data_IF_206759879727
#
_entry.id   IF_206759879727
#
_cell.length_a   1.000
_cell.length_b   1.000
_cell.length_c   1.000
_cell.angle_alpha   90.00
_cell.angle_beta   90.00
_cell.angle_gamma   90.00
#
_symmetry.space_group_name_H-M   'P 1'
#
loop_
_entity.id
_entity.type
_entity.pdbx_description
1 polymer ?
#
# COMPACT_ATOMS: atom_id res chain seq x y z
N UNK A 1 -38.78 -12.45 -15.14
CA UNK A 1 -37.33 -12.32 -15.04
C UNK A 1 -37.27 -11.72 -13.62
N UNK A 2 -37.01 -12.70 -12.97
CA UNK A 2 -37.28 -12.48 -11.80
C UNK A 2 -36.32 -11.28 -10.77
N UNK A 3 -37.32 -10.18 -10.34
CA UNK A 3 -36.61 -8.87 -9.20
C UNK A 3 -35.87 -9.53 -8.56
N UNK A 4 -35.66 -10.45 -7.48
CA UNK A 4 -34.66 -11.02 -6.90
C UNK A 4 -33.81 -11.79 -7.37
N UNK A 5 -33.26 -11.98 -8.41
CA UNK A 5 -32.13 -12.55 -9.22
C UNK A 5 -31.52 -10.93 -9.59
N UNK A 6 -31.90 -10.08 -10.14
CA UNK A 6 -31.29 -8.54 -10.34
C UNK A 6 -30.82 -8.13 -9.33
N UNK A 7 -31.43 -7.89 -8.67
CA UNK A 7 -30.78 -7.53 -7.10
C UNK A 7 -29.30 -8.41 -6.61
N UNK A 8 -29.77 -9.77 -6.74
CA UNK A 8 -28.58 -10.59 -6.23
C UNK A 8 -26.73 -10.25 -7.09
N UNK A 9 -27.39 -10.06 -8.34
CA UNK A 9 -26.15 -9.75 -9.16
C UNK A 9 -25.26 -8.20 -8.56
N UNK A 10 -26.38 -7.52 -8.80
CA UNK A 10 -25.69 -6.00 -8.34
C UNK A 10 -25.48 -5.85 -7.06
N UNK A 11 -25.89 -6.87 -5.68
CA UNK A 11 -25.20 -6.94 -4.46
C UNK A 11 -23.94 -7.81 -4.73
N UNK A 12 -23.91 -8.74 -5.46
CA UNK A 12 -22.39 -9.43 -5.78
C UNK A 12 -21.45 -8.74 -5.97
N UNK A 13 -21.72 -8.32 -7.79
CA UNK A 13 -20.51 -7.52 -7.84
C UNK A 13 -20.08 -6.40 -7.34
N UNK A 14 -20.92 -6.08 -6.53
CA UNK A 14 -20.42 -4.50 -5.15
C UNK A 14 -19.38 -5.29 -4.60
N UNK A 15 -19.87 -6.23 -3.51
CA UNK A 15 -18.75 -6.90 -3.09
C UNK A 15 -17.37 -7.24 -4.24
N UNK A 16 -17.56 -7.92 -5.00
CA UNK A 16 -16.09 -8.49 -5.69
C UNK A 16 -15.27 -6.70 -6.13
N UNK A 17 -16.21 -5.75 -6.44
CA UNK A 17 -15.37 -4.37 -6.03
C UNK A 17 -14.83 -4.15 -4.98
N UNK A 18 -15.53 -4.23 -3.90
CA UNK A 18 -15.28 -3.87 -2.84
C UNK A 18 -13.81 -5.23 -2.44
N UNK A 19 -14.08 -6.17 -2.49
CA UNK A 19 -13.17 -6.94 -2.37
C UNK A 19 -11.87 -6.94 -3.10
N UNK A 20 -11.91 -6.22 -4.40
CA UNK A 20 -10.76 -6.25 -5.45
C UNK A 20 -9.81 -4.44 -4.67
N UNK A 21 -10.53 -3.65 -4.12
CA UNK A 21 -10.28 -2.71 -3.21
C UNK A 21 -9.61 -2.98 -2.26
N UNK A 22 -10.19 -3.69 -1.47
CA UNK A 22 -9.17 -4.11 -0.49
C UNK A 22 -8.10 -5.00 -0.78
N UNK A 23 -8.09 -5.74 -1.48
CA UNK A 23 -6.78 -6.55 -2.06
C UNK A 23 -5.63 -5.36 -2.77
N UNK A 24 -6.11 -4.31 -3.12
CA UNK A 24 -5.10 -3.26 -3.85
C UNK A 24 -4.85 -2.53 -2.54
N UNK A 25 -5.07 -2.27 -1.67
CA UNK A 25 -5.16 -1.18 -0.25
C UNK A 25 -3.99 -2.37 0.39
N UNK A 26 -4.04 -3.47 0.93
CA UNK A 26 -3.38 -4.52 1.21
C UNK A 26 -1.69 -4.33 0.86
N UNK A 27 -1.65 -4.73 -0.07
CA UNK A 27 -1.20 -4.86 -1.63
C UNK A 27 0.09 -3.40 -1.52
N UNK A 28 -0.94 -2.72 -1.26
CA UNK A 28 -0.35 -0.91 -1.57
C UNK A 28 0.18 -1.15 0.05
N UNK A 29 0.09 -0.90 0.95
CA UNK A 29 0.13 -1.04 2.37
C UNK A 29 1.83 -1.99 2.94
N UNK A 30 1.66 -3.67 2.12
CA UNK A 30 2.69 -4.22 2.21
C UNK A 30 3.51 -3.29 1.00
N UNK A 31 3.90 -3.25 0.49
CA UNK A 31 4.58 -1.90 -0.14
C UNK A 31 5.14 -0.94 0.05
N UNK A 32 4.28 -0.20 0.77
CA UNK A 32 5.35 1.03 1.18
C UNK A 32 5.42 0.46 2.66
N UNK A 33 5.34 -0.65 3.79
CA UNK A 33 5.98 -0.85 4.50
C UNK A 33 7.46 -1.81 4.59
N UNK A 34 7.34 -2.33 2.98
CA UNK A 34 8.85 -2.79 2.67
C UNK A 34 9.58 -1.64 2.24
N UNK A 35 8.94 -0.81 1.14
CA UNK A 35 9.87 0.12 1.12
C UNK A 35 10.49 1.37 2.13
N UNK A 36 9.75 1.51 3.27
CA UNK A 36 10.02 2.08 3.90
C UNK A 36 10.74 1.48 5.02
N UNK A 37 10.75 0.77 5.06
CA UNK A 37 12.19 -0.61 6.00
C UNK A 37 13.13 -0.45 4.95
N UNK A 38 13.77 -0.24 3.78
CA UNK A 38 14.57 -0.55 2.75
C UNK A 38 15.31 0.99 3.08
N UNK A 39 14.90 2.04 3.07
CA UNK A 39 15.07 3.62 2.99
C UNK A 39 15.50 3.67 4.48
N UNK A 40 14.85 2.81 5.15
CA UNK A 40 15.55 3.91 6.62
C UNK A 40 17.30 2.71 6.73
N UNK A 41 17.14 1.69 6.35
CA UNK A 41 18.45 1.11 6.20
C UNK A 41 19.67 1.97 5.86
N UNK A 42 19.20 2.18 4.16
CA UNK A 42 20.02 2.80 3.11
C UNK A 42 20.15 4.32 4.18
N UNK A 43 19.19 4.98 4.79
CA UNK A 43 19.88 6.33 6.14
C UNK A 43 20.69 5.79 6.49
N UNK A 44 20.43 4.62 7.36
CA UNK A 44 21.56 4.54 8.25
C UNK A 44 22.84 4.31 7.86
N UNK A 45 23.07 3.16 6.49
CA UNK A 45 24.17 3.65 5.92
C UNK A 45 25.16 4.41 5.71
N UNK A 46 24.31 5.06 5.11
CA UNK A 46 24.90 6.45 4.14
C UNK A 46 25.41 7.52 5.62
N UNK A 47 24.47 7.33 6.68
CA UNK A 47 25.24 8.35 7.92
C UNK A 47 26.75 7.35 8.21
N UNK A 48 26.46 6.08 8.33
CA UNK A 48 27.45 5.51 8.92
C UNK A 48 28.99 5.82 7.79
N UNK A 49 28.72 5.66 6.30
CA UNK A 49 29.59 6.16 5.76
C UNK A 49 30.00 7.44 5.79
N UNK A 50 29.41 8.21 5.93
CA UNK A 50 29.42 9.96 6.21
C UNK A 50 30.90 9.28 7.55
N UNK A 51 30.30 9.11 8.62
CA UNK A 51 31.63 8.66 9.67
C UNK A 51 32.92 7.85 9.33
N UNK A 52 32.55 7.21 8.69
CA UNK A 52 34.00 6.40 7.90
C UNK A 52 34.50 7.16 6.88
N UNK A 53 34.14 8.07 6.47
CA UNK A 53 34.79 8.99 5.33
C UNK A 53 35.30 10.16 6.32
N UNK A 54 34.90 10.58 7.55
CA UNK A 54 35.34 11.28 8.29
C UNK A 54 36.28 10.99 9.39
N UNK A 55 36.30 9.92 9.37
CA UNK A 55 37.78 9.22 10.44
C UNK A 55 38.92 9.35 9.23
N UNK A 56 38.34 8.85 8.02
CA UNK A 56 39.57 8.82 7.38
C UNK A 56 40.40 10.19 6.80
N UNK A 57 39.59 10.90 6.78
CA UNK A 57 39.82 12.66 6.77
C UNK A 57 40.41 13.22 8.13
N UNK A 58 40.37 12.58 9.23
CA UNK A 58 40.49 13.02 10.61
C UNK A 58 42.42 11.91 10.73
N UNK A 59 42.64 10.77 10.11
CA UNK A 59 43.66 10.18 10.32
C UNK A 59 44.67 10.51 9.28
N UNK A 60 44.16 10.95 7.90
CA UNK A 60 45.07 11.90 7.00
C UNK A 60 45.65 13.03 7.94
N UNK A 61 44.37 13.94 8.33
CA UNK A 61 45.31 15.34 9.54
C UNK A 61 45.91 14.67 10.30
N UNK A 62 46.87 13.36 10.63
CA UNK A 62 47.28 12.80 11.67
C UNK A 62 47.03 12.88 13.08
N UNK A 63 45.45 12.41 13.47
CA UNK A 63 44.94 12.74 14.25
C UNK A 63 44.65 10.65 14.96
N UNK A 64 44.83 10.05 15.81
CA UNK A 64 44.55 9.08 16.01
C UNK A 64 43.12 8.46 15.81
N UNK A 65 42.21 7.64 15.66
CA UNK A 65 41.27 6.85 15.74
C UNK A 65 40.90 7.33 17.11
N UNK A 66 41.45 7.03 18.25
CA UNK A 66 40.83 7.10 19.68
C UNK A 66 40.57 8.28 19.74
N UNK A 67 40.74 9.72 19.25
CA UNK A 67 40.39 11.27 19.34
C UNK A 67 39.82 11.51 19.09
N UNK A 68 39.76 10.50 17.02
CA UNK A 68 38.17 10.33 16.50
C UNK A 68 36.84 10.08 17.16
N UNK A 69 36.95 8.91 17.94
CA UNK A 69 35.94 8.07 18.07
C UNK A 69 35.86 9.09 19.99
N UNK A 70 36.40 9.37 20.63
CA UNK A 70 35.58 10.68 21.59
C UNK A 70 35.61 11.72 21.59
N UNK A 71 35.55 12.57 20.14
CA UNK A 71 35.04 13.10 19.76
C UNK A 71 33.66 12.85 19.68
N UNK A 72 33.41 11.41 18.97
CA UNK A 72 31.96 11.48 18.16
C UNK A 72 31.23 10.24 18.15
N UNK A 73 31.53 9.39 19.68
CA UNK A 73 30.99 8.46 20.68
C UNK A 73 29.76 8.92 21.27
N UNK A 74 29.34 10.46 21.26
CA UNK A 74 28.08 10.93 21.77
C UNK A 74 26.91 10.56 20.83
N UNK A 75 27.17 10.90 18.78
CA UNK A 75 26.54 11.03 18.11
C UNK A 75 25.77 9.36 17.69
N UNK A 76 26.37 7.92 18.39
CA UNK A 76 25.43 6.94 18.29
C UNK A 76 26.40 6.35 19.28
N UNK A 77 24.96 6.28 19.89
CA UNK A 77 25.19 5.14 21.61
C UNK A 77 25.14 3.86 21.07
N UNK A 78 27.02 3.23 21.43
CA UNK A 78 27.67 2.25 21.56
C UNK A 78 27.73 2.24 19.89
N UNK A 79 28.78 2.98 19.03
CA UNK A 79 29.14 3.37 18.04
C UNK A 79 30.60 2.12 17.83
N UNK A 80 30.80 1.45 17.55
CA UNK A 80 32.00 0.88 17.20
C UNK A 80 32.18 1.35 15.81
N UNK A 81 34.21 1.37 16.05
CA UNK A 81 34.86 1.76 14.64
C UNK A 81 35.71 0.34 14.73
N UNK A 82 35.96 -0.06 13.49
CA UNK A 82 37.21 -1.27 13.12
C UNK A 82 37.87 -0.86 11.63
N UNK A 83 39.07 -0.64 11.59
CA UNK A 83 40.30 -0.41 10.85
C UNK A 83 40.42 -1.67 10.10
N UNK A 84 40.37 -2.11 8.63
CA UNK A 84 40.87 -3.12 8.47
C UNK A 84 41.51 -2.78 6.94
N UNK A 85 42.50 -3.97 7.00
CA UNK A 85 43.97 -3.90 5.67
C UNK A 85 42.73 -4.13 4.67
N UNK A 86 43.38 -3.99 3.42
CA UNK A 86 42.78 -4.84 2.33
C UNK A 86 43.16 -6.15 2.33
N UNK A 87 43.09 -7.01 2.90
CA UNK A 87 43.97 -8.29 3.53
C UNK A 87 42.96 -9.03 4.61
N UNK A 88 42.26 -8.34 5.21
CA UNK A 88 40.99 -8.50 6.00
C UNK A 88 42.33 -8.35 7.66
N UNK A 89 43.05 -8.12 7.58
CA UNK A 89 43.61 -8.13 8.78
C UNK A 89 43.42 -6.82 10.00
N UNK A 90 42.84 -6.80 10.86
CA UNK A 90 42.22 -5.83 11.34
C UNK A 90 43.31 -5.00 12.48
N UNK A 91 43.47 -3.73 11.91
CA UNK A 91 44.32 -2.83 12.42
C UNK A 91 43.99 -2.43 13.57
N UNK A 92 43.02 -1.78 13.81
CA UNK A 92 42.53 -0.93 15.07
C UNK A 92 40.73 -1.26 15.36
N UNK A 93 40.67 -1.42 16.28
CA UNK A 93 39.57 -1.76 16.83
C UNK A 93 38.66 -0.73 17.99
N UNK A 94 37.65 -0.23 18.36
CA UNK A 94 37.43 0.88 19.73
C UNK A 94 37.00 -0.01 20.89
N UNK A 95 36.72 -1.15 20.50
CA UNK A 95 36.27 -2.09 21.83
C UNK A 95 37.21 -3.51 22.13
N UNK A 96 38.04 -3.87 21.01
CA UNK A 96 38.53 -4.97 21.44
C UNK A 96 39.87 -5.32 20.53
N UNK A 97 41.18 -5.66 21.22
CA UNK A 97 42.10 -5.68 21.20
C UNK A 97 42.00 -6.41 19.36
N UNK A 98 42.95 -5.69 18.54
CA UNK A 98 43.44 -6.17 16.83
C UNK A 98 43.97 -7.39 16.83
N UNK A 99 45.03 -7.98 18.13
CA UNK A 99 45.30 -9.05 18.28
C UNK A 99 44.57 -10.04 18.29
N UNK A 100 43.34 -9.78 18.35
CA UNK A 100 42.58 -10.90 19.34
C UNK A 100 41.71 -11.63 18.33
N UNK A 101 41.49 -10.68 17.16
CA UNK A 101 40.36 -10.44 16.30
C UNK A 101 41.17 -11.49 14.80
N UNK A 102 40.05 -12.58 14.56
CA UNK A 102 40.48 -13.17 13.09
C UNK A 102 40.19 -12.65 11.74
N UNK A 103 40.52 -12.32 11.00
CA UNK A 103 40.39 -12.28 9.63
C UNK A 103 39.09 -11.81 9.00
N UNK A 104 38.98 -10.64 8.18
CA UNK A 104 37.59 -10.15 8.23
C UNK A 104 37.23 -10.35 7.17
N UNK A 105 37.76 -10.40 5.92
CA UNK A 105 37.83 -10.57 4.36
C UNK A 105 36.96 -10.98 3.95
N UNK A 106 36.16 -12.23 4.73
CA UNK A 106 35.12 -13.28 4.27
C UNK A 106 33.31 -12.32 5.03
N UNK A 107 33.79 -11.38 5.73
CA UNK A 107 32.60 -10.40 6.30
C UNK A 107 31.66 -10.27 4.97
N UNK A 108 30.44 -10.55 4.90
CA UNK A 108 29.45 -10.04 3.25
C UNK A 108 29.75 -8.27 3.60
N UNK A 109 30.09 -7.68 4.26
CA UNK A 109 30.47 -6.13 4.08
C UNK A 109 31.41 -5.46 4.15
N UNK A 110 32.51 -6.32 4.54
CA UNK A 110 33.65 -6.59 3.95
C UNK A 110 34.26 -6.68 2.52
N UNK A 111 33.50 -7.78 2.19
CA UNK A 111 33.68 -8.14 1.14
C UNK A 111 32.82 -7.35 -0.20
N UNK A 112 31.59 -6.72 0.12
CA UNK A 112 31.06 -5.63 -0.94
C UNK A 112 31.75 -4.51 -0.96
N UNK A 113 32.62 -3.80 0.31
CA UNK A 113 33.58 -2.83 0.44
C UNK A 113 34.47 -2.90 -0.72
N UNK A 114 35.24 -4.13 -0.85
CA UNK A 114 36.39 -4.68 -1.45
C UNK A 114 36.15 -4.42 -2.93
N UNK A 115 34.58 -4.83 -3.50
CA UNK A 115 34.11 -4.99 -4.65
C UNK A 115 33.34 -3.65 -5.10
N UNK A 116 32.42 -3.30 -4.37
CA UNK A 116 31.64 -2.03 -5.06
C UNK A 116 31.84 -0.74 -4.18
N UNK A 117 33.29 -0.55 -3.28
CA UNK A 117 33.29 0.24 -2.46
C UNK A 117 32.67 0.76 -1.05
N UNK A 118 31.69 0.18 -0.97
CA UNK A 118 31.13 -0.12 0.49
C UNK A 118 30.00 -1.12 0.35
N UNK A 119 29.59 -1.16 1.14
CA UNK A 119 28.99 -2.66 1.80
C UNK A 119 28.20 -2.76 2.71
N UNK A 120 26.79 -3.35 3.09
CA UNK A 120 26.30 -3.20 4.70
C UNK A 120 25.90 -4.39 5.09
N UNK A 121 25.84 -5.06 6.55
CA UNK A 121 25.03 -6.06 7.00
C UNK A 121 24.31 -6.12 8.11
N UNK A 122 23.16 -6.19 8.31
CA UNK A 122 22.22 -6.02 9.23
C UNK A 122 21.90 -7.31 9.99
N UNK A 123 21.94 -7.24 11.22
CA UNK A 123 21.55 -8.14 12.25
C UNK A 123 22.88 -9.32 12.10
N UNK A 124 24.21 -8.86 12.22
CA UNK A 124 24.82 -10.32 12.35
C UNK A 124 25.66 -10.39 13.48
N UNK A 125 25.44 -11.31 14.06
CA UNK A 125 26.26 -11.62 15.93
C UNK A 125 27.72 -11.53 14.92
N UNK A 126 28.35 -10.98 16.22
CA UNK A 126 29.88 -10.59 16.22
C UNK A 126 30.50 -11.73 16.93
N UNK A 127 31.31 -12.52 16.48
CA UNK A 127 31.85 -13.58 16.76
C UNK A 127 32.99 -13.11 17.92
N UNK A 128 33.34 -12.14 18.36
CA UNK A 128 34.44 -12.09 19.23
C UNK A 128 33.18 -11.70 20.34
N UNK A 129 32.41 -11.31 20.47
CA UNK A 129 31.26 -10.41 21.53
C UNK A 129 30.02 -11.19 21.85
N UNK A 130 29.45 -12.05 20.60
CA UNK A 130 28.22 -12.61 20.36
C UNK A 130 27.07 -11.71 20.39
N UNK A 131 27.00 -10.21 20.50
CA UNK A 131 26.15 -9.39 20.52
C UNK A 131 25.58 -9.09 18.80
N UNK A 132 24.82 -8.62 18.98
CA UNK A 132 24.20 -8.78 17.10
C UNK A 132 24.47 -6.53 16.82
N UNK A 133 25.25 -6.78 15.61
CA UNK A 133 25.35 -5.63 14.96
C UNK A 133 24.36 -5.01 13.79
N UNK A 134 24.73 -4.14 13.03
CA UNK A 134 24.48 -3.58 12.05
C UNK A 134 25.79 -2.84 11.46
N UNK A 135 26.08 -3.48 10.43
CA UNK A 135 27.24 -3.42 10.28
C UNK A 135 27.60 -2.27 8.85
N UNK A 136 28.43 -1.16 8.57
CA UNK A 136 28.37 -0.42 7.69
C UNK A 136 29.85 -0.48 7.18
N UNK A 137 30.88 -0.66 6.07
CA UNK A 137 31.98 -0.93 5.68
C UNK A 137 32.39 -0.36 4.65
N UNK A 138 32.90 1.03 4.43
CA UNK A 138 33.82 1.38 2.97
C UNK A 138 34.75 1.77 2.97
N UNK A 139 35.45 1.09 1.38
CA UNK A 139 36.79 1.40 1.40
C UNK A 139 37.21 2.64 0.45
N UNK A 140 38.42 3.07 1.54
CA UNK A 140 38.73 4.23 1.44
C UNK A 140 40.15 4.41 1.48
N UNK A 141 40.72 4.59 0.29
CA UNK A 141 42.27 4.57 -0.36
C UNK A 141 42.92 3.07 -0.28
N UNK A 142 43.16 2.43 0.66
CA UNK A 142 43.96 1.47 0.65
C UNK A 142 43.66 0.67 2.22
N UNK A 143 42.28 1.30 2.32
CA UNK A 143 41.92 0.71 3.98
C UNK A 143 40.36 0.72 3.62
N UNK A 144 40.00 -0.23 4.73
CA UNK A 144 38.31 -0.80 4.85
C UNK A 144 38.00 -0.03 6.35
N UNK A 145 37.24 0.95 6.39
CA UNK A 145 36.24 1.42 7.72
C UNK A 145 35.33 1.24 7.78
N UNK A 146 35.41 0.02 8.77
CA UNK A 146 34.17 -0.59 9.17
C UNK A 146 33.02 0.09 10.67
N UNK A 147 32.05 0.89 10.39
CA UNK A 147 31.43 1.62 11.56
C UNK A 147 30.75 0.37 12.22
N UNK A 148 30.43 0.05 13.32
CA UNK A 148 29.19 -1.03 13.90
C UNK A 148 28.53 -0.16 14.66
N UNK A 149 26.91 -0.55 14.97
CA UNK A 149 25.79 0.09 15.87
C UNK A 149 25.56 -1.47 16.55
N UNK A 150 25.19 -1.32 18.10
CA UNK A 150 24.45 -2.64 18.27
C UNK A 150 22.84 -3.03 18.23
N UNK A 151 22.83 -3.87 17.61
CA UNK A 151 21.25 -3.94 16.60
C UNK A 151 20.28 -4.16 18.31
N UNK A 152 20.25 -3.23 18.75
CA UNK A 152 19.40 -2.70 20.55
C UNK A 152 17.78 -2.45 20.08
N UNK A 153 17.07 -2.96 21.20
CA UNK A 153 15.70 -2.25 20.79
C UNK A 153 15.59 -1.14 19.92
N UNK A 154 15.87 -0.25 20.71
CA UNK A 154 16.21 1.09 20.03
C UNK A 154 16.03 1.14 18.55
N UNK A 155 17.54 0.51 17.93
CA UNK A 155 17.92 0.85 16.86
C UNK A 155 16.99 0.21 16.16
N UNK A 156 16.11 -1.47 16.29
CA UNK A 156 15.21 -2.11 15.75
C UNK A 156 13.91 -1.28 15.41
N UNK A 157 13.53 -0.43 16.63
CA UNK A 157 12.46 0.58 16.63
C UNK A 157 12.53 1.56 14.95
N UNK A 158 13.57 2.44 15.12
CA UNK A 158 14.42 2.68 14.08
C UNK A 158 14.34 2.01 12.64
N UNK A 159 14.55 1.42 12.35
CA UNK A 159 14.43 0.43 11.01
C UNK A 159 13.27 -0.42 11.01
N UNK A 160 12.14 -0.72 11.83
CA UNK A 160 11.22 -0.60 11.76
C UNK A 160 10.47 0.24 11.41
N UNK A 161 9.43 0.09 9.91
CA UNK A 161 8.49 0.71 9.89
C UNK A 161 7.33 1.10 10.72
N UNK A 162 6.92 2.43 10.95
CA UNK A 162 6.24 3.26 12.31
C UNK A 162 5.39 2.05 12.40
N UNK A 163 4.78 1.32 13.31
CA UNK A 163 3.59 0.85 13.40
C UNK A 163 2.17 1.63 13.66
N UNK A 164 2.45 2.58 13.96
CA UNK A 164 1.27 3.49 14.27
C UNK A 164 1.04 3.73 12.75
N UNK A 165 1.91 3.86 11.90
CA UNK A 165 1.09 4.32 10.57
C UNK A 165 0.23 3.19 9.94
N UNK A 166 1.03 1.92 10.47
CA UNK A 166 0.01 1.00 9.61
C UNK A 166 -1.75 0.81 10.12
N UNK A 167 -1.42 1.16 11.59
CA UNK A 167 -2.93 1.34 12.47
C UNK A 167 -3.54 2.35 11.71
N UNK A 168 -2.73 3.93 11.51
CA UNK A 168 -3.89 4.89 10.79
C UNK A 168 -4.35 4.64 9.79
N UNK A 169 -3.70 4.19 8.84
CA UNK A 169 -4.14 3.66 7.50
C UNK A 169 -5.04 2.41 7.20
N UNK A 170 -4.83 1.31 8.43
CA UNK A 170 -6.10 0.95 8.44
C UNK A 170 -7.19 1.42 8.74
N UNK A 171 -7.54 2.15 10.07
CA UNK A 171 -8.58 3.07 10.58
C UNK A 171 -8.99 3.91 9.26
N UNK A 172 -8.40 4.54 8.62
CA UNK A 172 -8.84 5.19 7.11
C UNK A 172 -9.66 4.55 6.76
N UNK A 173 -8.58 3.11 5.81
CA UNK A 173 -9.79 2.12 5.18
C UNK A 173 -10.70 1.79 5.84
N UNK A 174 -10.87 1.26 6.94
CA UNK A 174 -12.02 0.82 7.42
C UNK A 174 -13.25 1.81 7.18
N UNK A 175 -12.70 3.26 8.07
CA UNK A 175 -13.73 4.07 7.39
C UNK A 175 -14.28 4.53 5.92
N UNK A 176 -13.26 4.33 5.19
CA UNK A 176 -13.79 4.61 3.75
C UNK A 176 -14.56 3.20 3.25
N UNK A 177 -14.38 2.07 3.71
CA UNK A 177 -15.02 1.19 3.64
C UNK A 177 -16.85 1.51 4.41
N UNK A 178 -16.66 1.58 5.27
CA UNK A 178 -18.26 2.15 6.18
C UNK A 178 -18.98 3.03 4.81
N UNK A 179 -18.15 4.24 4.68
CA UNK A 179 -18.48 5.36 4.17
C UNK A 179 -18.96 4.53 3.08
N UNK A 180 -18.27 4.11 1.67
CA UNK A 180 -18.46 3.34 0.56
C UNK A 180 -19.47 2.77 0.83
N UNK A 181 -20.00 1.50 1.71
CA UNK A 181 -20.63 0.55 1.97
C UNK A 181 -22.34 1.36 2.45
N UNK A 182 -22.42 2.51 3.04
CA UNK A 182 -23.23 3.73 2.96
C UNK A 182 -23.71 4.02 2.05
N UNK A 183 -23.20 4.81 1.00
CA UNK A 183 -23.28 5.25 -0.28
C UNK A 183 -23.94 4.23 -0.44
N UNK A 184 -23.19 3.07 -1.44
CA UNK A 184 -24.00 1.77 -2.04
C UNK A 184 -25.05 2.00 -1.59
N UNK A 185 -25.13 1.20 -0.37
CA UNK A 185 -26.72 0.76 -0.02
C UNK A 185 -28.12 2.28 0.03
N UNK A 186 -27.31 3.37 -0.18
CA UNK A 186 -28.68 4.59 -0.12
C UNK A 186 -29.14 4.36 -1.89
N UNK A 187 -28.04 4.09 -2.53
CA UNK A 187 -27.60 4.13 -4.31
C UNK A 187 -28.69 3.24 -4.65
N UNK A 188 -28.52 2.08 -4.14
CA UNK A 188 -29.49 0.92 -4.25
C UNK A 188 -31.10 1.26 -3.96
N UNK A 189 -31.26 1.86 -2.91
CA UNK A 189 -32.51 1.88 -2.48
C UNK A 189 -33.37 2.93 -3.13
N UNK A 190 -32.38 4.20 -3.50
CA UNK A 190 -33.10 5.09 -4.53
C UNK A 190 -33.51 4.17 -5.57
N UNK A 191 -32.35 3.88 -6.35
CA UNK A 191 -32.81 2.91 -8.02
C UNK A 191 -33.99 1.97 -7.68
N UNK A 192 -34.11 1.30 -6.43
CA UNK A 192 -35.03 0.20 -6.45
C UNK A 192 -36.42 1.39 -6.48
N UNK A 193 -36.83 2.68 -5.83
CA UNK A 193 -37.91 3.31 -5.65
C UNK A 193 -38.24 4.00 -6.83
N UNK A 194 -36.77 4.40 -8.19
CA UNK A 194 -37.51 4.84 -8.84
C UNK A 194 -38.27 3.96 -10.18
N UNK A 195 -37.38 2.60 -9.71
CA UNK A 195 -37.74 1.47 -10.98
C UNK A 195 -39.05 1.16 -10.36
N UNK A 196 -39.84 1.23 -9.37
CA UNK A 196 -41.47 1.23 -8.74
C UNK A 196 -42.06 2.24 -8.99
N UNK A 197 -41.56 3.31 -9.17
CA UNK A 197 -42.33 4.77 -9.60
C UNK A 197 -42.32 4.46 -10.90
N UNK A 198 -41.25 4.50 -12.05
CA UNK A 198 -41.58 3.92 -13.46
C UNK A 198 -42.35 3.03 -13.27
N UNK A 199 -42.42 1.71 -13.15
CA UNK A 199 -43.50 0.58 -13.24
C UNK A 199 -44.65 1.16 -13.13
N UNK A 200 -45.20 1.96 -11.77
CA UNK A 200 -46.18 2.30 -11.57
C UNK A 200 -46.68 3.55 -13.22
N UNK A 201 -46.22 4.28 -13.30
CA UNK A 201 -46.27 5.21 -14.37
C UNK A 201 -46.99 4.53 -15.28
N UNK A 202 -45.91 3.26 -16.31
CA UNK A 202 -46.32 2.33 -17.22
C UNK A 202 -47.94 1.61 -17.32
N UNK A 203 -47.96 1.81 -16.19
CA UNK A 203 -49.45 0.61 -15.75
C UNK A 203 -50.20 1.37 -15.75
N UNK A 204 -50.09 3.17 -15.51
CA UNK A 204 -51.44 3.90 -15.51
C UNK A 204 -51.61 4.41 -17.09
N UNK A 205 -50.24 4.88 -17.49
CA UNK A 205 -50.40 4.70 -19.25
C UNK A 205 -51.01 3.77 -19.76
N UNK A 206 -51.16 2.43 -20.01
CA UNK A 206 -51.40 1.26 -20.16
C UNK A 206 -52.67 1.66 -20.06
N UNK A 207 -52.88 1.49 -18.91
CA UNK A 207 -54.81 1.79 -18.36
C UNK A 207 -55.22 2.88 -18.88
N UNK A 208 -54.90 3.73 -19.04
CA UNK A 208 -55.50 4.94 -19.70
C UNK A 208 -55.51 4.64 -21.36
N UNK A 209 -54.37 4.43 -21.99
CA UNK A 209 -54.48 4.07 -23.41
C UNK A 209 -55.75 2.70 -23.69
N UNK A 210 -55.79 2.06 -23.15
CA UNK A 210 -56.90 0.75 -22.78
C UNK A 210 -58.36 1.25 -22.85
N UNK A 211 -58.82 1.95 -22.08
CA UNK A 211 -59.77 3.10 -21.90
C UNK A 211 -60.01 4.15 -23.14
N UNK A 212 -59.31 4.28 -23.52
CA UNK A 212 -58.99 5.16 -25.10
C UNK A 212 -59.72 4.46 -26.29
N UNK A 213 -58.70 3.25 -26.09
CA UNK A 213 -59.02 2.28 -27.02
C UNK A 213 -60.53 1.59 -26.88
N UNK A 214 -60.92 1.29 -25.84
CA UNK A 214 -62.32 1.09 -25.35
C UNK A 214 -63.31 2.51 -25.84
N UNK A 215 -63.32 3.23 -25.06
CA UNK A 215 -63.93 4.28 -26.17
C UNK A 215 -64.27 4.73 -27.16
N UNK A 216 -62.99 4.54 -28.46
CA UNK A 216 -63.11 4.34 -30.03
C UNK A 216 -63.92 3.09 -30.04
N UNK A 217 -63.43 1.78 -29.70
CA UNK A 217 -64.22 1.22 -30.02
C UNK A 217 -66.03 0.86 -30.06
N UNK A 218 -66.25 1.46 -28.70
CA UNK A 218 -67.95 1.99 -28.46
C UNK A 218 -68.20 2.55 -29.31
N UNK A 219 -67.59 4.18 -29.85
CA UNK A 219 -67.64 4.95 -30.68
C UNK A 219 -68.27 4.30 -32.28
N UNK A 220 -67.26 3.53 -33.11
CA UNK A 220 -67.77 2.48 -34.05
C UNK A 220 -68.51 1.86 -34.15
N UNK A 221 -68.83 1.50 -32.94
CA UNK A 221 -69.59 0.44 -32.71
C UNK A 221 -71.60 1.13 -33.18
N UNK A 222 -71.28 2.39 -32.43
CA UNK A 222 -72.38 3.28 -32.22
C UNK A 222 -72.66 3.39 -33.52
N UNK A 223 -71.57 4.03 -34.71
CA UNK A 223 -71.46 4.24 -35.23
C UNK A 223 -71.80 3.31 -36.55
N UNK A 224 -71.49 2.68 -36.24
CA UNK A 224 -72.03 1.06 -37.33
C UNK A 224 -73.35 0.98 -37.49
N UNK A 225 -74.20 0.50 -36.40
CA UNK A 225 -75.23 0.56 -36.10
C UNK A 225 -76.25 1.63 -36.21
N UNK A 226 -75.87 2.86 -36.08
CA UNK A 226 -76.53 4.00 -36.62
C UNK A 226 -76.74 3.87 -37.95
N UNK A 227 -75.20 3.59 -38.59
CA UNK A 227 -75.40 3.45 -40.38
C UNK A 227 -76.48 1.92 -40.71
N UNK A 228 -76.50 0.94 -40.03
CA UNK A 228 -77.20 -0.08 -40.07
C UNK A 228 -78.72 0.22 -40.40
N UNK A 229 -79.34 1.01 -39.59
CA UNK A 229 -80.66 1.30 -38.64
C UNK A 229 -81.21 2.45 -40.21
N UNK A 230 -80.10 3.56 -40.17
CA UNK A 230 -80.16 3.98 -41.45
C UNK A 230 -80.96 3.82 -42.56
N UNK A 231 -79.98 2.87 -43.27
CA UNK A 231 -80.12 1.67 -44.19
C UNK A 231 -81.37 0.83 -44.16
N UNK A 232 -81.87 0.85 -43.28
CA UNK A 232 -82.96 0.23 -43.45
C UNK A 232 -84.43 1.13 -43.96
N UNK A 233 -84.72 1.92 -43.73
CA UNK A 233 -85.93 3.13 -44.15
C UNK A 233 -85.78 3.32 -44.98
N UNK A 234 -84.31 3.84 -45.84
CA UNK A 234 -83.81 4.05 -47.08
C UNK A 234 -84.23 3.31 -48.35
N UNK A 235 -84.13 1.85 -48.14
CA UNK A 235 -84.18 1.34 -49.34
C UNK A 235 -85.78 0.75 -48.76
N UNK A 236 -86.65 1.36 -48.18
CA UNK A 236 -88.14 0.82 -48.17
C UNK A 236 -89.18 2.09 -48.85
N UNK A 237 -88.26 3.29 -49.46
CA UNK A 237 -88.66 4.27 -49.38
C UNK A 237 -88.09 4.24 -51.77
N UNK A 238 -87.83 3.15 -51.74
CA UNK A 238 -87.26 2.99 -53.56
C UNK A 238 -87.72 1.80 -54.17
N UNK A 239 -88.76 1.48 -53.51
CA UNK A 239 -89.79 0.20 -53.98
C UNK A 239 -91.45 -0.07 -54.13
#
# INVERSE_FOLDING_TARGET
MDLKSKHSYQTQSFLWLLGFSWLLIVCFVGFQYHREKELRTELLDSQLQIINAQLEEALSNARTPHDFFDAHSDFFEGLRITLIDLDGTVVYDSEEPPAEMSNHLDRPEVAAALTDGHGYTIRRQSENNGRTYFYSASRIGDRIVRSSLPYTVSLSQVLNADRNFLWFMGSVTLLLCLVGYYVVRQFTKNMVQMEATLAERDREHAAALHEEQEKIRIKRQLTNNINHELKTPVSSIHG
#
